data_IF_840875222459
#
_entry.id   IF_840875222459
#
_cell.length_a   1.000
_cell.length_b   1.000
_cell.length_c   1.000
_cell.angle_alpha   90.00
_cell.angle_beta   90.00
_cell.angle_gamma   90.00
#
_symmetry.space_group_name_H-M   'P 1'
#
loop_
_entity.id
_entity.type
_entity.pdbx_description
1 polymer ?
#
# COMPACT_ATOMS: atom_id res chain seq x y z
N UNK A 1 -8.40 -12.97 18.52
CA UNK A 1 -8.17 -13.81 17.61
C UNK A 1 -9.01 -12.79 16.28
N UNK A 2 -9.65 -12.54 16.55
CA UNK A 2 -10.85 -11.93 15.16
C UNK A 2 -9.64 -10.56 14.44
N UNK A 3 -8.79 -9.68 15.22
CA UNK A 3 -8.38 -9.03 14.65
C UNK A 3 -6.95 -10.27 13.27
N UNK A 4 -6.50 -10.77 13.93
CA UNK A 4 -5.68 -12.05 13.29
C UNK A 4 -6.36 -12.50 11.68
N UNK A 5 -7.15 -12.76 12.05
CA UNK A 5 -8.45 -13.27 10.91
C UNK A 5 -8.44 -12.46 10.13
N UNK A 6 -8.84 -11.19 10.51
CA UNK A 6 -8.87 -9.69 9.59
C UNK A 6 -7.88 -9.75 8.71
N UNK A 7 -6.83 -9.68 9.04
CA UNK A 7 -5.44 -9.59 8.79
C UNK A 7 -5.39 -10.58 7.83
N UNK A 8 -5.34 -11.80 7.90
CA UNK A 8 -5.29 -12.66 7.08
C UNK A 8 -6.08 -12.59 5.88
N UNK A 9 -7.60 -12.00 5.96
CA UNK A 9 -8.54 -11.79 4.70
C UNK A 9 -8.12 -10.70 3.79
N UNK A 10 -7.32 -9.79 4.66
CA UNK A 10 -6.55 -8.78 4.20
C UNK A 10 -5.69 -8.84 3.52
N UNK A 11 -4.05 -9.95 4.03
CA UNK A 11 -3.44 -10.21 2.82
C UNK A 11 -3.65 -11.01 1.95
N UNK A 12 -4.90 -11.84 1.69
CA UNK A 12 -5.65 -12.28 0.61
C UNK A 12 -5.71 -11.62 -0.37
N UNK A 13 -6.63 -10.73 -0.14
CA UNK A 13 -7.12 -9.57 -1.06
C UNK A 13 -6.17 -8.91 -1.57
N UNK A 14 -5.59 -8.65 -0.85
CA UNK A 14 -4.15 -7.59 -1.50
C UNK A 14 -3.33 -8.38 -2.13
N UNK A 15 -2.99 -9.69 -1.93
CA UNK A 15 -2.33 -10.90 -2.80
C UNK A 15 -3.00 -10.76 -4.26
N UNK A 16 -4.29 -11.22 -4.13
CA UNK A 16 -5.07 -11.26 -5.39
C UNK A 16 -4.93 -10.15 -5.99
N UNK A 17 -4.90 -9.02 -5.19
CA UNK A 17 -5.01 -7.49 -6.22
C UNK A 17 -3.96 -7.32 -7.16
N UNK A 18 -2.73 -7.57 -6.10
CA UNK A 18 -1.24 -7.57 -6.68
C UNK A 18 -0.94 -8.61 -7.82
N UNK A 19 -1.89 -9.77 -7.62
CA UNK A 19 -1.52 -10.53 -9.02
C UNK A 19 -2.36 -10.45 -9.89
N UNK A 20 -3.32 -9.57 -10.07
CA UNK A 20 -4.02 -9.19 -11.55
C UNK A 20 -3.66 -8.17 -12.01
N UNK A 21 -2.86 -6.80 -11.12
CA UNK A 21 -2.99 -5.21 -11.73
C UNK A 21 -1.28 -5.15 -11.54
N UNK A 22 -0.46 -6.22 -10.89
CA UNK A 22 0.62 -5.66 -10.50
C UNK A 22 1.68 -5.04 -9.47
N UNK A 23 2.45 -4.50 -9.31
CA UNK A 23 2.77 -3.53 -8.27
C UNK A 23 3.14 -1.81 -8.83
N UNK A 24 3.73 -1.19 -8.17
CA UNK A 24 3.98 -0.17 -8.81
C UNK A 24 5.65 0.08 -7.84
N UNK A 25 5.37 1.99 -8.15
CA UNK A 25 7.00 2.87 -7.42
C UNK A 25 7.51 1.82 -6.03
N UNK A 26 6.18 1.70 -5.19
CA UNK A 26 6.92 1.08 -3.71
C UNK A 26 7.74 0.09 -3.57
N UNK A 27 6.88 -1.10 -4.51
CA UNK A 27 7.95 -2.41 -4.19
C UNK A 27 9.00 -1.81 -5.30
N UNK A 28 8.89 -1.76 -6.52
CA UNK A 28 10.14 -0.92 -7.34
C UNK A 28 11.16 -0.60 -6.51
N UNK A 29 10.82 0.66 -5.74
CA UNK A 29 12.07 1.49 -4.71
C UNK A 29 12.67 0.17 -3.52
N UNK A 30 11.48 -1.08 -2.98
CA UNK A 30 11.88 -1.66 -1.95
C UNK A 30 13.11 -2.55 -2.52
N UNK A 31 13.37 -2.98 -3.75
CA UNK A 31 14.24 -4.22 -4.11
C UNK A 31 15.25 -3.30 -3.81
N UNK A 32 16.54 -2.59 -4.46
CA UNK A 32 17.34 -1.78 -3.83
C UNK A 32 17.52 -2.01 -1.78
N UNK A 33 16.61 -1.09 -1.89
CA UNK A 33 16.84 -1.40 -0.10
C UNK A 33 16.54 -2.87 0.63
N UNK A 34 16.44 -3.62 -0.06
CA UNK A 34 16.29 -4.58 0.46
C UNK A 34 17.43 -5.96 -0.26
N UNK A 35 18.34 -5.26 -0.97
CA UNK A 35 19.55 -5.85 -1.74
C UNK A 35 20.42 -5.12 -1.05
N UNK A 36 20.82 -4.06 -1.21
CA UNK A 36 21.80 -2.95 -0.46
C UNK A 36 22.11 -3.25 1.49
N UNK A 37 20.68 -2.63 2.08
CA UNK A 37 21.15 -3.11 3.33
C UNK A 37 20.01 -4.07 3.96
N UNK A 38 19.74 -5.10 3.63
CA UNK A 38 18.91 -6.59 3.90
C UNK A 38 17.44 -6.29 4.69
N UNK A 39 17.48 -4.83 4.22
CA UNK A 39 16.01 -4.11 4.63
C UNK A 39 14.84 -5.49 5.00
N UNK A 40 14.17 -6.03 5.68
CA UNK A 40 12.88 -6.70 5.63
C UNK A 40 11.76 -5.66 4.53
N UNK A 41 11.27 -6.53 3.72
CA UNK A 41 10.89 -6.67 2.59
C UNK A 41 9.25 -5.57 2.77
N UNK A 42 8.71 -6.27 4.02
CA UNK A 42 7.35 -5.12 4.97
C UNK A 42 8.14 -3.77 4.93
N UNK A 43 9.13 -3.97 6.18
CA UNK A 43 9.69 -2.17 6.33
C UNK A 43 9.89 -1.79 5.26
N UNK A 44 10.60 -1.97 4.38
CA UNK A 44 11.12 -1.40 2.98
C UNK A 44 9.85 -0.68 2.73
N UNK A 45 8.79 -1.09 2.65
CA UNK A 45 7.55 -0.99 1.82
C UNK A 45 6.59 0.49 2.52
N UNK A 46 6.67 -0.22 3.88
CA UNK A 46 6.11 0.89 4.75
C UNK A 46 6.89 2.45 4.67
N UNK A 47 8.11 2.29 4.64
CA UNK A 47 8.73 3.72 4.85
C UNK A 47 8.48 4.17 3.56
N UNK A 48 8.37 3.64 2.34
CA UNK A 48 8.49 4.15 1.04
C UNK A 48 6.91 4.47 0.67
N UNK A 49 5.91 3.68 1.27
CA UNK A 49 4.17 3.81 0.69
C UNK A 49 3.85 5.30 1.12
N UNK A 50 4.33 6.54 2.05
CA UNK A 50 3.53 7.96 2.06
C UNK A 50 4.39 8.29 0.80
N UNK A 51 5.76 9.07 0.80
CA UNK A 51 6.41 9.42 -0.07
C UNK A 51 5.78 9.25 -1.20
N UNK A 52 5.85 7.96 -1.76
CA UNK A 52 5.71 7.41 -3.17
C UNK A 52 4.53 7.51 -3.19
N UNK A 53 2.83 7.98 -2.59
CA UNK A 53 2.11 7.62 -2.79
C UNK A 53 1.79 9.43 -3.22
N UNK A 54 2.48 10.43 -2.67
CA UNK A 54 2.26 11.46 -2.68
C UNK A 54 2.94 12.15 -4.05
N UNK A 55 4.03 11.41 -4.65
CA UNK A 55 4.17 11.42 -6.10
C UNK A 55 3.10 10.66 -7.00
N UNK A 56 2.40 9.97 -6.92
CA UNK A 56 1.48 9.22 -7.46
C UNK A 56 -0.07 9.77 -7.44
N UNK A 57 -0.56 10.36 -6.44
CA UNK A 57 -1.71 11.18 -6.58
C UNK A 57 -2.11 12.49 -7.18
N UNK A 58 -1.61 13.06 -7.43
CA UNK A 58 -1.84 14.00 -8.82
C UNK A 58 -2.24 13.53 -9.81
N UNK A 59 -1.60 12.24 -10.19
CA UNK A 59 -2.05 11.63 -11.47
C UNK A 59 -3.45 10.81 -11.02
N UNK A 60 -3.91 10.30 -9.71
CA UNK A 60 -4.93 9.37 -9.39
C UNK A 60 -5.81 9.83 -8.62
N UNK A 61 -6.32 10.88 -8.58
CA UNK A 61 -6.79 11.75 -7.25
C UNK A 61 -8.53 11.05 -7.48
N UNK A 62 -8.91 10.13 -8.42
CA UNK A 62 -10.41 9.89 -8.12
C UNK A 62 -9.68 8.43 -7.48
N UNK A 63 -9.01 7.58 -7.69
CA UNK A 63 -8.47 6.51 -7.46
C UNK A 63 -8.56 6.34 -5.74
N UNK A 64 -7.49 8.16 -5.31
CA UNK A 64 -7.32 8.02 -3.92
C UNK A 64 -8.48 8.53 -3.19
N UNK A 65 -9.31 8.71 -3.87
CA UNK A 65 -10.63 9.23 -3.32
C UNK A 65 -11.44 8.20 -2.88
N UNK A 66 -11.76 7.17 -3.92
CA UNK A 66 -12.36 5.94 -3.69
C UNK A 66 -11.79 5.13 -2.88
N UNK A 67 -10.41 4.71 -2.59
CA UNK A 67 -9.54 4.37 -0.81
C UNK A 67 -10.20 5.01 -0.27
N UNK A 68 -9.74 6.37 0.33
CA UNK A 68 -10.12 7.65 1.30
C UNK A 68 -11.67 7.11 1.66
N UNK A 69 -12.87 6.67 0.74
CA UNK A 69 -14.25 6.63 0.95
C UNK A 69 -14.09 5.27 1.94
N UNK A 70 -13.29 3.95 2.18
CA UNK A 70 -12.90 3.15 2.23
C UNK A 70 -12.39 2.88 3.74
N UNK A 71 -11.63 3.85 3.78
CA UNK A 71 -10.82 3.86 5.62
C UNK A 71 -11.80 4.01 6.25
N UNK A 72 -11.75 3.20 7.83
CA UNK A 72 -12.47 3.68 9.18
C UNK A 72 -12.47 5.03 9.48
N UNK A 73 -13.66 5.63 9.86
CA UNK A 73 -13.51 7.29 10.55
C UNK A 73 -12.76 8.28 9.19
N UNK A 74 -12.46 7.78 8.11
CA UNK A 74 -12.16 8.89 6.77
C UNK A 74 -13.23 9.92 7.19
N UNK A 75 -12.23 11.48 7.32
CA UNK A 75 -13.07 12.66 7.31
C UNK A 75 -13.22 13.26 5.95
N UNK A 76 -14.57 13.37 5.62
CA UNK A 76 -15.02 13.69 4.01
C UNK A 76 -15.33 15.03 4.20
N UNK A 77 -15.10 16.02 5.10
CA UNK A 77 -15.05 17.46 4.80
C UNK A 77 -14.09 17.51 4.05
N UNK A 78 -13.03 17.07 3.79
CA UNK A 78 -11.60 17.63 2.73
C UNK A 78 -11.94 17.35 1.57
#
# INVERSE_FOLDING_TARGET
LTAKLEMLWASWYGGAAINYSGTHLVHALSYPLGGTWHLPHGVANAILLAPCMRVVRPHAVAKFAQVWDLIPDADHTL
#
